data_IF_954529387789
#
_entry.id   IF_954529387789
#
_cell.length_a   1.000
_cell.length_b   1.000
_cell.length_c   1.000
_cell.angle_alpha   90.00
_cell.angle_beta   90.00
_cell.angle_gamma   90.00
#
_symmetry.space_group_name_H-M   'P 1'
#
loop_
_entity.id
_entity.type
_entity.pdbx_description
1 polymer ?
#
# COMPACT_ATOMS: atom_id res chain seq x y z
N UNK A 1 0.98 9.59 -10.62
CA UNK A 1 -0.33 8.50 -10.91
C UNK A 1 0.57 7.10 -10.99
N UNK A 2 0.88 6.34 -9.82
CA UNK A 2 1.20 5.42 -9.92
C UNK A 2 0.60 4.35 -9.72
N UNK A 3 0.87 2.89 -10.46
CA UNK A 3 0.29 1.93 -10.85
C UNK A 3 1.61 0.73 -10.31
N UNK A 4 1.21 0.14 -8.93
CA UNK A 4 1.58 -1.25 -8.77
C UNK A 4 1.30 -2.34 -9.17
N UNK A 5 1.69 -3.66 -9.22
CA UNK A 5 1.82 -5.25 -9.19
C UNK A 5 1.99 -5.50 -8.29
N UNK A 6 0.35 -6.08 -6.96
CA UNK A 6 0.72 -6.83 -6.22
C UNK A 6 1.28 -8.44 -6.14
N UNK A 7 1.58 -8.86 -5.15
CA UNK A 7 2.46 -10.32 -5.41
C UNK A 7 1.53 -11.40 -6.06
N UNK A 8 0.03 -11.12 -6.11
CA UNK A 8 -0.84 -11.65 -7.00
C UNK A 8 -1.46 -11.31 -7.93
N UNK A 9 -0.65 -10.26 -8.83
CA UNK A 9 -0.92 -10.05 -10.21
C UNK A 9 -1.52 -8.98 -9.91
N UNK A 10 -2.49 -8.38 -9.36
CA UNK A 10 -3.29 -7.61 -9.10
C UNK A 10 -2.66 -5.93 -9.02
N UNK A 11 -3.07 -5.28 -9.94
CA UNK A 11 -2.68 -4.05 -10.60
C UNK A 11 -3.54 -3.10 -9.42
N UNK A 12 -2.29 -2.29 -8.50
CA UNK A 12 -3.36 -1.38 -7.76
C UNK A 12 -2.63 -0.12 -8.22
N UNK A 13 -3.82 0.92 -8.44
CA UNK A 13 -3.23 2.41 -9.04
C UNK A 13 -3.97 3.24 -7.49
N UNK A 14 -2.38 3.95 -7.56
CA UNK A 14 -2.75 4.93 -5.92
C UNK A 14 -2.84 6.22 -6.96
N UNK A 15 -3.41 7.84 -6.90
CA UNK A 15 -3.56 8.66 -7.85
C UNK A 15 -3.16 9.44 -6.51
N UNK A 16 -2.54 10.94 -6.66
CA UNK A 16 -2.42 11.65 -6.15
C UNK A 16 -3.51 12.25 -5.32
N UNK A 17 -4.65 12.29 -5.62
CA UNK A 17 -5.83 12.62 -5.20
C UNK A 17 -6.62 11.39 -4.13
N UNK A 18 -6.27 10.29 -4.83
CA UNK A 18 -6.29 9.07 -3.31
C UNK A 18 -5.49 9.57 -2.35
N UNK A 19 -4.14 9.72 -2.65
CA UNK A 19 -3.39 9.41 -1.71
C UNK A 19 -3.46 10.70 -0.47
N UNK A 20 -3.94 11.78 -1.25
CA UNK A 20 -4.47 12.75 -0.26
C UNK A 20 -5.69 13.29 0.37
N UNK A 21 -6.36 12.36 0.19
CA UNK A 21 -7.66 11.79 0.57
C UNK A 21 -7.69 10.53 1.94
N UNK A 22 -6.28 9.97 1.65
CA UNK A 22 -6.27 9.15 2.49
C UNK A 22 -5.60 9.73 3.53
N UNK A 23 -3.89 10.74 3.40
CA UNK A 23 -3.80 11.67 4.28
C UNK A 23 -4.23 12.53 5.20
N UNK A 24 -5.40 12.77 4.77
CA UNK A 24 -6.32 13.38 5.63
C UNK A 24 -6.87 13.49 6.82
N UNK A 25 -7.07 11.58 6.83
CA UNK A 25 -7.39 11.22 7.76
C UNK A 25 -6.28 10.61 9.09
N UNK A 26 -5.46 10.51 7.77
CA UNK A 26 -3.98 9.46 8.66
C UNK A 26 -3.30 10.14 8.31
N UNK A 27 -3.16 11.08 9.43
CA UNK A 27 -1.60 12.14 8.88
C UNK A 27 -0.17 11.38 8.78
N UNK A 28 -0.67 10.38 10.12
CA UNK A 28 0.74 9.28 10.14
C UNK A 28 1.43 8.66 9.12
N UNK A 29 0.26 8.53 7.70
CA UNK A 29 1.10 7.81 6.78
C UNK A 29 1.69 9.09 5.73
N UNK A 30 1.51 10.46 6.11
CA UNK A 30 2.40 11.34 5.08
C UNK A 30 4.03 11.22 4.98
N UNK A 31 4.36 10.99 3.81
CA UNK A 31 5.88 10.85 3.56
C UNK A 31 5.67 9.65 3.15
N UNK A 32 4.88 8.47 3.35
CA UNK A 32 4.93 7.27 3.11
C UNK A 32 4.42 6.81 2.04
N UNK A 33 4.35 7.11 0.65
CA UNK A 33 3.53 6.93 -0.21
C UNK A 33 4.52 6.54 -1.13
N UNK A 34 6.01 6.17 -1.13
CA UNK A 34 6.99 5.15 -2.11
C UNK A 34 6.86 4.18 -0.84
N UNK A 35 6.96 4.00 0.65
CA UNK A 35 6.54 3.12 1.02
C UNK A 35 5.40 2.19 1.37
N UNK A 36 4.48 2.52 0.69
CA UNK A 36 3.37 2.06 0.74
C UNK A 36 3.39 1.04 -0.77
N UNK A 37 3.39 1.71 -1.69
CA UNK A 37 3.64 1.34 -3.17
C UNK A 37 4.83 -0.06 -3.18
N UNK A 38 6.04 0.38 -2.57
CA UNK A 38 7.08 -0.73 -2.14
C UNK A 38 6.68 -1.58 -1.45
N UNK A 39 5.78 -1.68 -0.46
CA UNK A 39 5.09 -2.47 0.24
C UNK A 39 3.71 -3.39 -0.35
N UNK A 40 3.30 -3.15 -1.10
CA UNK A 40 2.52 -3.49 -2.23
C UNK A 40 3.22 -4.52 -3.22
N UNK A 41 4.30 -4.39 -3.54
CA UNK A 41 4.91 -4.64 -5.29
C UNK A 41 6.09 -5.83 -4.55
N UNK A 42 6.79 -5.58 -3.14
CA UNK A 42 7.81 -6.30 -2.69
C UNK A 42 7.74 -6.05 -1.32
N UNK A 43 6.33 -7.06 -0.92
CA UNK A 43 6.16 -7.47 0.64
C UNK A 43 6.99 -8.30 1.35
N UNK A 44 7.73 -8.54 2.75
CA UNK A 44 8.33 -9.44 2.98
C UNK A 44 7.29 -10.34 3.53
N UNK A 45 6.38 -10.25 4.02
CA UNK A 45 5.26 -11.35 4.17
C UNK A 45 3.84 -10.75 3.88
N UNK A 46 2.65 -11.19 3.54
CA UNK A 46 1.50 -11.40 3.07
C UNK A 46 0.92 -11.90 4.25
N UNK A 47 0.10 -11.56 4.69
CA UNK A 47 -1.07 -12.24 5.91
C UNK A 47 -2.34 -11.88 5.27
N UNK A 48 -3.65 -12.93 6.17
CA UNK A 48 -4.41 -13.29 6.04
C UNK A 48 -5.73 -11.86 6.99
N UNK A 49 -6.10 -11.00 6.56
CA UNK A 49 -6.56 -10.33 7.81
C UNK A 49 -8.39 -10.43 7.91
N UNK A 50 -9.14 -9.22 8.00
CA UNK A 50 -11.08 -10.07 8.26
C UNK A 50 -11.23 -10.24 6.37
N UNK A 51 -12.18 -10.45 6.00
CA UNK A 51 -13.23 -10.75 4.91
C UNK A 51 -11.93 -11.14 3.54
N UNK A 52 -11.19 -12.32 4.10
CA UNK A 52 -10.30 -12.52 2.94
C UNK A 52 -9.36 -11.16 2.38
N UNK A 53 -9.16 -10.30 3.36
CA UNK A 53 -8.42 -9.42 3.01
C UNK A 53 -7.06 -10.03 2.72
N UNK A 54 -5.96 -9.49 1.91
CA UNK A 54 -4.34 -9.89 2.07
C UNK A 54 -3.78 -8.89 2.48
N UNK A 55 -2.97 -8.52 3.44
CA UNK A 55 -2.24 -7.71 3.85
C UNK A 55 -0.91 -7.76 3.63
N UNK A 56 -0.44 -6.80 2.90
CA UNK A 56 1.39 -7.04 2.88
C UNK A 56 1.77 -6.27 4.00
N UNK A 57 2.53 -6.97 4.35
CA UNK A 57 3.80 -6.39 5.35
C UNK A 57 5.55 -5.88 4.86
N UNK A 58 5.90 -5.37 4.96
CA UNK A 58 7.17 -5.05 5.25
C UNK A 58 7.97 -4.47 6.16
N UNK A 59 9.58 -4.90 6.44
CA UNK A 59 10.46 -4.83 8.04
C UNK A 59 11.09 -3.83 8.02
N UNK A 60 11.10 -2.57 8.56
CA UNK A 60 12.07 -1.42 8.28
C UNK A 60 11.30 -0.40 7.20
N UNK A 61 10.90 0.68 7.48
CA UNK A 61 10.76 1.87 7.06
C UNK A 61 11.60 2.90 7.50
#
# INVERSE_FOLDING_TARGET
MDIVVSKYSVPIRLTEERWFHIIENHDDLAGHYDNVLQTIEDPDTIIEGYKKALIALRRGL
#
